data_IF_970224859739
#
_entry.id   IF_970224859739
#
_cell.length_a   1.000
_cell.length_b   1.000
_cell.length_c   1.000
_cell.angle_alpha   90.00
_cell.angle_beta   90.00
_cell.angle_gamma   90.00
#
_symmetry.space_group_name_H-M   'P 1'
#
loop_
_entity.id
_entity.type
_entity.pdbx_description
1 polymer ?
#
# COMPACT_ATOMS: atom_id res chain seq x y z
N UNK A 1 -86.09 -76.83 -48.07
CA UNK A 1 -85.59 -74.89 -46.69
C UNK A 1 -84.69 -75.71 -45.94
N UNK A 2 -83.85 -76.43 -45.62
CA UNK A 2 -82.63 -75.74 -44.30
C UNK A 2 -81.45 -75.67 -45.30
N UNK A 3 -81.29 -75.63 -46.03
CA UNK A 3 -80.02 -74.78 -46.66
C UNK A 3 -80.55 -72.95 -46.79
N UNK A 4 -81.39 -72.61 -47.12
CA UNK A 4 -81.96 -71.09 -47.03
C UNK A 4 -81.60 -70.49 -45.84
N UNK A 5 -82.32 -71.50 -44.54
CA UNK A 5 -81.98 -71.12 -42.87
C UNK A 5 -80.65 -70.89 -42.90
N UNK A 6 -79.87 -71.62 -42.74
CA UNK A 6 -78.05 -71.58 -42.57
C UNK A 6 -77.93 -70.27 -43.84
N UNK A 7 -77.95 -70.43 -44.86
CA UNK A 7 -77.50 -69.06 -45.88
C UNK A 7 -78.18 -68.01 -45.58
N UNK A 8 -79.35 -67.84 -44.71
CA UNK A 8 -79.86 -66.52 -44.19
C UNK A 8 -79.30 -66.36 -42.42
N UNK A 9 -78.63 -67.22 -41.52
CA UNK A 9 -78.01 -67.15 -40.48
C UNK A 9 -76.53 -66.89 -40.91
N UNK A 10 -76.03 -67.48 -42.23
CA UNK A 10 -74.29 -67.33 -41.98
C UNK A 10 -74.06 -65.68 -42.77
N UNK A 11 -75.81 -64.78 -43.42
CA UNK A 11 -75.18 -63.80 -43.81
C UNK A 11 -75.94 -62.53 -42.89
N UNK A 12 -76.31 -63.59 -41.61
CA UNK A 12 -76.83 -62.42 -40.52
C UNK A 12 -75.36 -62.06 -39.94
N UNK A 13 -75.00 -63.58 -39.52
CA UNK A 13 -74.02 -63.35 -39.03
C UNK A 13 -72.19 -62.56 -39.70
N UNK A 14 -72.43 -62.78 -41.02
CA UNK A 14 -71.57 -62.02 -41.62
C UNK A 14 -71.87 -60.03 -41.45
N UNK A 15 -73.20 -59.92 -41.33
CA UNK A 15 -74.00 -58.46 -41.36
C UNK A 15 -73.25 -57.98 -39.68
N UNK A 16 -73.54 -58.58 -39.06
CA UNK A 16 -73.28 -58.51 -37.91
C UNK A 16 -71.35 -57.92 -37.57
N UNK A 17 -70.75 -58.87 -37.80
CA UNK A 17 -69.44 -59.08 -37.90
C UNK A 17 -68.76 -58.20 -38.62
N UNK A 18 -69.80 -57.48 -40.02
CA UNK A 18 -69.26 -56.16 -40.75
C UNK A 18 -69.46 -54.72 -40.04
N UNK A 19 -70.91 -54.80 -39.26
CA UNK A 19 -71.07 -53.58 -38.42
C UNK A 19 -69.95 -53.86 -37.36
N UNK A 20 -69.88 -54.72 -36.30
CA UNK A 20 -68.59 -54.35 -35.13
C UNK A 20 -67.08 -54.03 -35.65
N UNK A 21 -66.89 -54.66 -37.45
CA UNK A 21 -65.41 -54.04 -37.85
C UNK A 21 -65.90 -52.67 -38.22
N UNK A 22 -66.51 -51.87 -38.72
CA UNK A 22 -66.78 -50.54 -38.89
C UNK A 22 -67.21 -50.02 -37.77
N UNK A 23 -67.87 -50.35 -37.04
CA UNK A 23 -67.47 -49.77 -35.34
C UNK A 23 -66.70 -49.44 -34.62
N UNK A 24 -65.57 -50.81 -34.76
CA UNK A 24 -64.34 -50.54 -34.32
C UNK A 24 -63.32 -49.08 -34.88
N UNK A 25 -63.21 -49.74 -36.12
CA UNK A 25 -62.78 -48.95 -37.49
C UNK A 25 -63.11 -47.60 -37.01
N UNK A 26 -64.57 -46.87 -36.96
CA UNK A 26 -64.82 -45.62 -36.40
C UNK A 26 -64.29 -45.24 -34.98
N UNK A 27 -64.24 -46.14 -33.97
CA UNK A 27 -63.51 -45.93 -32.43
C UNK A 27 -62.47 -45.83 -32.90
N UNK A 28 -61.28 -46.48 -33.77
CA UNK A 28 -60.11 -46.24 -34.00
C UNK A 28 -59.67 -44.58 -34.87
N UNK A 29 -60.84 -44.46 -35.76
CA UNK A 29 -60.33 -43.33 -36.09
C UNK A 29 -60.37 -41.97 -35.49
N UNK A 30 -61.45 -42.04 -34.56
CA UNK A 30 -61.94 -41.26 -33.45
C UNK A 30 -61.01 -40.82 -32.41
N UNK A 31 -60.64 -42.13 -31.89
CA UNK A 31 -59.29 -42.08 -31.20
C UNK A 31 -58.07 -41.51 -31.68
N UNK A 32 -57.75 -41.72 -32.90
CA UNK A 32 -56.52 -41.11 -33.53
C UNK A 32 -57.05 -39.82 -33.77
N UNK A 33 -57.88 -38.96 -34.03
CA UNK A 33 -58.13 -37.93 -34.23
C UNK A 33 -58.22 -36.98 -32.87
N UNK A 34 -58.43 -37.61 -31.91
CA UNK A 34 -58.28 -37.03 -30.58
C UNK A 34 -56.58 -37.19 -30.22
N UNK A 35 -56.00 -38.13 -30.40
CA UNK A 35 -54.78 -38.07 -30.10
C UNK A 35 -53.57 -36.96 -30.98
N UNK A 36 -54.27 -36.81 -32.36
CA UNK A 36 -53.58 -36.25 -33.07
C UNK A 36 -53.96 -34.17 -32.28
N UNK A 37 -55.21 -34.27 -32.11
CA UNK A 37 -55.64 -32.89 -31.12
C UNK A 37 -54.83 -32.65 -30.11
N UNK A 38 -55.13 -33.79 -29.48
CA UNK A 38 -53.94 -33.53 -28.03
C UNK A 38 -53.12 -33.19 -28.64
N UNK A 39 -51.80 -33.90 -29.10
CA UNK A 39 -50.63 -33.36 -29.67
C UNK A 39 -50.10 -32.03 -30.63
N UNK A 40 -51.49 -31.87 -31.10
CA UNK A 40 -51.10 -30.50 -31.60
C UNK A 40 -50.99 -29.46 -31.02
N UNK A 41 -52.14 -29.80 -29.67
CA UNK A 41 -52.09 -28.82 -28.54
C UNK A 41 -50.65 -29.00 -27.44
N UNK A 42 -49.98 -29.88 -27.38
CA UNK A 42 -49.09 -29.81 -26.96
C UNK A 42 -48.20 -29.75 -27.61
N UNK A 43 -48.12 -29.66 -28.77
CA UNK A 43 -46.93 -29.15 -29.98
C UNK A 43 -46.70 -27.08 -30.09
N UNK A 44 -48.47 -27.10 -30.24
CA UNK A 44 -48.05 -25.80 -29.73
C UNK A 44 -48.00 -24.90 -28.24
N UNK A 45 -48.10 -25.33 -27.36
CA UNK A 45 -47.69 -24.94 -25.75
C UNK A 45 -46.41 -25.07 -25.72
N UNK A 46 -45.41 -26.23 -26.07
CA UNK A 46 -43.95 -26.21 -26.33
C UNK A 46 -43.72 -25.47 -27.28
N UNK A 47 -43.63 -24.73 -28.53
CA UNK A 47 -43.40 -23.78 -29.84
C UNK A 47 -43.23 -22.36 -28.74
N UNK A 48 -45.10 -22.28 -27.63
CA UNK A 48 -44.99 -20.68 -26.79
C UNK A 48 -43.63 -21.05 -25.74
N UNK A 49 -43.72 -22.00 -25.14
CA UNK A 49 -42.19 -21.83 -24.13
C UNK A 49 -40.64 -22.24 -24.92
N UNK A 50 -40.65 -22.17 -25.86
CA UNK A 50 -39.35 -22.31 -26.93
C UNK A 50 -38.72 -20.91 -26.99
N UNK A 51 -40.05 -20.28 -27.60
CA UNK A 51 -40.23 -19.05 -27.81
C UNK A 51 -40.00 -18.10 -26.59
N UNK A 52 -40.42 -17.96 -25.59
CA UNK A 52 -40.51 -17.36 -24.40
C UNK A 52 -38.88 -17.71 -23.67
N UNK A 53 -38.65 -18.58 -23.67
CA UNK A 53 -36.79 -19.19 -23.54
C UNK A 53 -35.96 -18.50 -24.49
N UNK A 54 -36.07 -18.14 -25.76
CA UNK A 54 -35.61 -17.91 -26.70
C UNK A 54 -34.77 -16.48 -26.29
N UNK A 55 -36.66 -15.59 -26.20
CA UNK A 55 -36.02 -14.16 -25.67
C UNK A 55 -35.63 -13.96 -24.70
N UNK A 56 -35.78 -15.28 -23.57
CA UNK A 56 -34.96 -14.88 -22.30
C UNK A 56 -33.61 -14.80 -22.65
N UNK A 57 -33.53 -15.75 -23.00
CA UNK A 57 -31.97 -15.99 -23.65
C UNK A 57 -31.20 -14.66 -24.41
N UNK A 58 -31.59 -14.06 -25.09
CA UNK A 58 -31.42 -12.92 -25.98
C UNK A 58 -31.18 -12.09 -25.11
N UNK A 59 -32.40 -11.55 -23.89
CA UNK A 59 -32.32 -10.31 -22.71
C UNK A 59 -31.05 -11.20 -22.22
N UNK A 60 -30.56 -12.26 -21.51
CA UNK A 60 -29.46 -12.56 -21.06
C UNK A 60 -27.89 -12.25 -21.64
N UNK A 61 -28.42 -12.57 -23.25
CA UNK A 61 -27.09 -12.25 -23.90
C UNK A 61 -26.62 -10.86 -23.98
N UNK A 62 -27.86 -10.26 -24.44
CA UNK A 62 -27.42 -8.47 -24.35
C UNK A 62 -26.72 -8.22 -22.72
N UNK A 63 -27.58 -8.22 -21.47
CA UNK A 63 -27.13 -8.05 -20.07
C UNK A 63 -25.44 -8.57 -20.27
N UNK A 64 -25.53 -9.95 -20.78
CA UNK A 64 -23.78 -9.75 -20.36
C UNK A 64 -22.61 -9.14 -21.11
N UNK A 65 -23.45 -9.11 -22.72
CA UNK A 65 -22.08 -7.71 -23.43
C UNK A 65 -22.44 -6.87 -22.70
N UNK A 66 -23.34 -6.06 -21.69
CA UNK A 66 -23.51 -4.32 -21.26
C UNK A 66 -22.38 -5.10 -19.93
N UNK A 67 -22.17 -6.06 -19.43
CA UNK A 67 -21.22 -6.24 -18.22
C UNK A 67 -20.00 -6.17 -18.76
N UNK A 68 -19.94 -7.04 -19.74
CA UNK A 68 -18.30 -7.17 -20.54
C UNK A 68 -17.62 -5.44 -20.51
N UNK A 69 -18.29 -5.15 -21.23
CA UNK A 69 -18.14 -3.82 -21.70
C UNK A 69 -17.93 -2.70 -20.61
N UNK A 70 -18.40 -2.92 -19.42
CA UNK A 70 -18.68 -1.65 -18.40
C UNK A 70 -17.62 -2.75 -17.42
N UNK A 71 -16.88 -3.66 -17.51
CA UNK A 71 -16.05 -4.36 -16.81
C UNK A 71 -14.34 -3.93 -17.72
N UNK A 72 -14.68 -3.93 -18.95
CA UNK A 72 -13.22 -3.24 -19.58
C UNK A 72 -13.35 -2.16 -19.24
N UNK A 73 -14.52 -1.13 -19.49
CA UNK A 73 -14.28 0.08 -19.19
C UNK A 73 -13.70 0.60 -17.16
N UNK A 74 -13.60 -0.26 -16.70
CA UNK A 74 -13.90 -0.25 -15.15
C UNK A 74 -12.07 -0.50 -14.69
N UNK A 75 -11.79 -1.17 -15.67
CA UNK A 75 -10.57 -1.91 -16.03
C UNK A 75 -9.72 -0.40 -16.81
N UNK A 76 -9.99 -0.15 -17.60
CA UNK A 76 -9.39 0.98 -18.42
C UNK A 76 -9.34 2.11 -17.38
N UNK A 77 -10.29 2.90 -16.82
CA UNK A 77 -10.46 3.67 -15.66
C UNK A 77 -9.19 2.72 -14.48
N UNK A 78 -9.13 2.17 -14.00
CA UNK A 78 -8.68 1.59 -13.04
C UNK A 78 -7.10 1.86 -13.46
N UNK A 79 -6.75 1.07 -14.43
CA UNK A 79 -5.54 1.16 -15.55
C UNK A 79 -4.77 2.71 -15.52
N UNK A 80 -5.84 3.38 -15.68
CA UNK A 80 -5.54 5.09 -15.61
C UNK A 80 -5.27 6.06 -14.74
N UNK A 81 -6.36 5.72 -13.46
CA UNK A 81 -5.72 5.92 -12.11
C UNK A 81 -4.41 5.11 -11.62
N UNK A 82 -4.16 3.96 -11.71
CA UNK A 82 -3.00 3.75 -10.99
C UNK A 82 -1.61 4.07 -12.03
N UNK A 83 -2.10 4.38 -13.22
CA UNK A 83 -0.69 5.55 -14.09
C UNK A 83 -0.59 6.84 -13.25
N UNK A 84 -1.92 7.76 -13.13
CA UNK A 84 -1.74 8.51 -12.88
C UNK A 84 -1.35 8.88 -11.16
N UNK A 85 -1.12 7.70 -10.38
CA UNK A 85 -0.83 8.04 -9.09
C UNK A 85 0.56 7.44 -9.30
N UNK A 86 1.43 6.54 -10.14
CA UNK A 86 2.97 6.33 -10.00
C UNK A 86 3.12 7.31 -10.94
N UNK A 87 2.59 8.12 -12.04
CA UNK A 87 3.41 9.55 -12.21
C UNK A 87 3.45 10.63 -11.35
N UNK A 88 2.46 10.77 -10.07
CA UNK A 88 2.78 11.10 -9.50
C UNK A 88 3.90 11.26 -8.48
N UNK A 89 3.53 10.42 -7.85
CA UNK A 89 4.82 9.73 -7.21
C UNK A 89 6.04 10.07 -7.85
N UNK A 90 6.67 9.55 -8.91
CA UNK A 90 7.72 9.90 -9.65
C UNK A 90 8.23 11.86 -9.57
N UNK A 91 6.72 12.59 -10.08
CA UNK A 91 7.11 13.87 -10.13
C UNK A 91 7.30 14.06 -8.65
N UNK A 92 6.84 14.10 -7.28
CA UNK A 92 6.99 14.34 -5.89
C UNK A 92 8.53 13.93 -5.90
N UNK A 93 9.00 12.84 -6.33
CA UNK A 93 9.96 12.54 -6.20
C UNK A 93 11.28 12.97 -6.56
N UNK A 94 10.95 13.88 -7.71
CA UNK A 94 12.07 14.57 -8.44
C UNK A 94 12.08 15.75 -7.76
N UNK A 95 10.68 15.96 -7.51
CA UNK A 95 10.95 17.73 -6.98
C UNK A 95 11.51 18.01 -5.38
N UNK A 96 11.28 16.72 -4.66
CA UNK A 96 11.95 16.34 -3.58
C UNK A 96 13.11 16.20 -3.69
N UNK A 97 14.09 15.60 -4.47
CA UNK A 97 15.12 15.04 -4.54
C UNK A 97 16.09 16.49 -5.36
N UNK A 98 15.26 17.44 -6.20
CA UNK A 98 15.84 18.55 -6.61
C UNK A 98 15.80 19.72 -5.56
N UNK A 99 15.20 19.72 -4.49
CA UNK A 99 15.15 20.22 -3.47
C UNK A 99 15.78 20.04 -2.34
N UNK A 100 16.37 19.06 -2.38
CA UNK A 100 17.82 18.23 -1.61
C UNK A 100 16.65 17.69 -0.38
N UNK A 101 15.63 17.24 -0.64
CA UNK A 101 14.39 16.39 0.49
C UNK A 101 14.48 15.15 -0.54
N UNK A 102 15.61 14.47 0.33
CA UNK A 102 15.74 12.95 -0.02
C UNK A 102 14.67 11.95 0.26
N UNK A 103 14.40 10.82 -0.66
CA UNK A 103 12.92 10.06 -0.53
C UNK A 103 13.44 9.01 -1.36
N UNK A 104 12.31 8.17 -1.32
CA UNK A 104 12.33 6.37 -1.81
C UNK A 104 10.89 6.95 -2.50
N UNK A 105 10.30 7.51 -2.55
CA UNK A 105 8.38 7.68 -3.23
C UNK A 105 8.33 6.89 -4.53
N UNK A 106 9.98 7.23 -5.51
CA UNK A 106 10.10 6.83 -6.86
C UNK A 106 10.26 5.23 -6.40
N UNK A 107 10.30 4.56 -5.42
CA UNK A 107 10.43 2.81 -5.32
C UNK A 107 8.96 2.51 -5.41
N UNK A 108 8.47 1.67 -6.59
CA UNK A 108 7.11 1.26 -5.72
C UNK A 108 7.02 0.15 -5.05
N UNK A 109 6.27 0.14 -3.95
CA UNK A 109 6.06 -0.80 -2.70
C UNK A 109 6.39 -2.21 -2.84
N UNK A 110 6.05 -2.61 -4.15
CA UNK A 110 6.31 -4.12 -4.09
C UNK A 110 7.75 -4.22 -4.21
N UNK A 111 8.60 -3.40 -4.48
CA UNK A 111 10.33 -3.36 -4.17
C UNK A 111 10.59 -2.82 -3.45
N UNK A 112 10.16 -2.09 -2.84
CA UNK A 112 10.68 -1.64 -1.20
C UNK A 112 11.55 -2.96 -0.32
N UNK A 113 10.43 -4.16 0.56
CA UNK A 113 11.33 -4.74 0.71
C UNK A 113 12.17 -5.49 0.09
N UNK A 114 12.92 -5.31 -1.52
CA UNK A 114 14.28 -5.76 -1.95
C UNK A 114 15.33 -4.74 -1.74
N UNK A 115 15.19 -3.46 -1.95
CA UNK A 115 15.69 -2.02 -1.53
C UNK A 115 16.04 -2.24 -0.36
N UNK A 116 15.61 -2.40 0.84
CA UNK A 116 15.57 -2.71 2.41
C UNK A 116 16.68 -3.85 2.78
N UNK A 117 15.90 -4.96 2.35
CA UNK A 117 17.06 -6.32 2.01
C UNK A 117 18.65 -5.91 1.43
N UNK A 118 18.65 -5.60 0.15
CA UNK A 118 19.81 -4.72 -0.46
C UNK A 118 20.78 -3.78 0.47
N UNK A 119 20.34 -2.95 1.03
CA UNK A 119 20.65 -1.92 1.96
C UNK A 119 21.40 -2.77 2.88
N UNK A 120 20.21 -3.24 3.95
CA UNK A 120 20.86 -3.71 5.32
C UNK A 120 21.54 -4.91 5.12
N UNK A 121 22.04 -5.78 4.18
CA UNK A 121 22.61 -7.22 3.78
C UNK A 121 24.38 -6.51 3.48
N UNK A 122 24.23 -5.02 2.65
CA UNK A 122 25.72 -3.87 1.92
C UNK A 122 26.17 -3.74 3.26
N UNK A 123 25.63 -2.81 3.91
CA UNK A 123 26.08 -2.07 5.41
C UNK A 123 26.21 -3.16 6.90
N UNK A 124 26.25 -4.40 6.74
CA UNK A 124 25.45 -5.04 7.77
C UNK A 124 24.76 -4.83 8.87
N UNK A 125 23.60 -4.19 8.51
CA UNK A 125 23.01 -3.35 9.46
C UNK A 125 22.43 -4.27 10.82
N UNK A 126 22.90 -4.73 11.92
CA UNK A 126 22.13 -5.89 12.86
C UNK A 126 21.42 -4.97 13.70
N UNK A 127 19.98 -5.19 12.99
CA UNK A 127 18.95 -4.34 13.55
C UNK A 127 18.23 -5.84 14.55
N UNK A 128 18.62 -5.33 16.09
CA UNK A 128 17.66 -6.20 17.30
C UNK A 128 16.23 -5.69 16.62
N UNK A 129 15.51 -7.37 16.20
CA UNK A 129 13.76 -6.66 15.97
C UNK A 129 13.36 -7.04 17.09
N UNK A 130 14.01 -6.90 18.59
CA UNK A 130 13.23 -6.68 19.65
C UNK A 130 12.57 -5.85 20.36
N UNK A 131 12.92 -4.42 19.87
CA UNK A 131 12.48 -3.40 20.07
C UNK A 131 12.13 -2.36 19.65
N UNK A 132 12.16 -2.47 18.21
CA UNK A 132 12.44 -1.44 16.80
C UNK A 132 10.39 -1.03 16.68
N UNK A 133 10.22 -0.38 17.54
CA UNK A 133 8.91 0.46 17.25
C UNK A 133 8.89 1.08 15.53
N UNK A 134 9.86 1.11 14.75
CA UNK A 134 10.00 1.94 13.51
C UNK A 134 10.24 1.21 12.55
N UNK A 135 9.09 1.12 11.11
CA UNK A 135 9.46 0.80 10.23
C UNK A 135 10.45 0.38 9.68
N UNK A 136 11.34 -0.81 9.04
CA UNK A 136 12.82 -1.57 8.53
C UNK A 136 12.85 0.08 7.01
N UNK A 137 11.61 0.38 6.42
CA UNK A 137 11.64 1.21 5.47
C UNK A 137 12.19 2.61 5.91
N UNK A 138 12.04 3.29 6.93
CA UNK A 138 12.15 4.63 7.91
C UNK A 138 13.41 4.31 8.25
N UNK A 139 13.61 3.43 8.16
CA UNK A 139 15.30 3.40 8.86
C UNK A 139 16.10 2.92 7.56
N UNK A 140 16.01 2.52 6.95
CA UNK A 140 16.43 2.68 5.62
C UNK A 140 16.42 4.10 4.99
N UNK A 141 15.16 5.01 4.74
CA UNK A 141 15.63 5.91 3.92
C UNK A 141 16.08 6.98 5.30
N UNK A 142 15.98 6.83 6.86
CA UNK A 142 17.08 7.77 7.59
C UNK A 142 18.58 7.63 6.67
N UNK A 143 18.92 6.70 6.30
CA UNK A 143 20.60 6.09 6.09
C UNK A 143 21.03 6.85 4.70
N UNK A 144 19.94 7.90 3.43
CA UNK A 144 19.62 8.45 3.01
C UNK A 144 20.79 9.67 3.20
N UNK A 145 21.92 9.65 2.21
CA UNK A 145 22.88 10.80 2.95
C UNK A 145 22.66 11.63 1.09
N UNK A 146 23.03 11.30 -0.01
CA UNK A 146 22.67 11.70 -1.24
C UNK A 146 21.73 10.94 -1.92
N UNK A 147 21.03 11.91 -3.11
CA UNK A 147 20.42 10.98 -4.65
C UNK A 147 20.93 12.52 -5.63
N UNK A 148 21.05 11.39 -6.65
CA UNK A 148 21.15 12.09 -8.10
C UNK A 148 20.35 11.29 -9.15
N UNK A 149 19.94 12.06 -10.15
CA UNK A 149 19.25 12.02 -10.97
C UNK A 149 19.75 12.16 -12.37
N UNK A 150 19.94 11.21 -12.70
CA UNK A 150 20.29 11.12 -13.92
C UNK A 150 20.02 10.49 -15.64
N UNK A 151 19.65 11.34 -16.64
CA UNK A 151 19.09 10.73 -17.74
C UNK A 151 19.57 10.17 -18.76
N UNK A 152 19.72 8.81 -19.38
CA UNK A 152 20.28 8.65 -20.24
C UNK A 152 19.33 8.28 -21.44
N UNK A 153 19.65 9.16 -23.03
CA UNK A 153 18.64 9.52 -23.70
C UNK A 153 19.37 7.68 -24.74
N UNK A 154 18.32 7.55 -25.13
CA UNK A 154 18.17 6.50 -26.27
C UNK A 154 18.88 6.76 -27.81
N UNK A 155 19.37 6.43 -27.82
CA UNK A 155 19.84 6.43 -29.63
C UNK A 155 18.91 6.31 -30.66
N UNK A 156 17.86 4.89 -30.31
CA UNK A 156 17.09 4.32 -30.86
C UNK A 156 15.67 4.05 -30.00
N UNK A 157 14.46 5.57 -30.73
CA UNK A 157 13.25 5.36 -30.44
C UNK A 157 12.69 4.88 -30.71
N UNK A 158 12.08 4.11 -29.77
CA UNK A 158 11.26 3.16 -29.95
C UNK A 158 9.90 3.28 -29.21
N UNK A 159 8.98 3.06 -30.28
CA UNK A 159 7.68 3.09 -30.13
C UNK A 159 7.35 1.96 -29.20
N UNK A 160 6.62 2.32 -28.22
CA UNK A 160 5.66 1.75 -26.76
C UNK A 160 4.35 2.23 -27.27
N UNK A 161 3.44 1.08 -26.83
CA UNK A 161 2.12 1.13 -26.84
C UNK A 161 1.88 2.35 -25.66
N UNK A 162 2.48 2.88 -25.37
CA UNK A 162 2.50 4.43 -24.44
C UNK A 162 3.37 5.75 -25.10
N UNK A 163 3.80 5.15 -26.19
CA UNK A 163 4.31 6.23 -26.70
C UNK A 163 5.60 6.01 -27.53
N UNK A 164 6.99 7.64 -27.38
CA UNK A 164 8.07 7.43 -27.76
C UNK A 164 8.78 7.56 -26.50
N UNK A 165 9.68 6.30 -26.49
CA UNK A 165 10.29 6.36 -25.40
C UNK A 165 11.97 6.89 -25.67
N UNK A 166 11.83 7.95 -24.94
CA UNK A 166 12.95 8.84 -25.07
C UNK A 166 14.63 8.77 -24.43
N UNK A 167 14.49 8.17 -23.20
CA UNK A 167 15.45 7.35 -22.62
C UNK A 167 14.91 6.61 -21.46
N UNK A 168 16.17 6.69 -20.66
CA UNK A 168 15.84 6.08 -19.11
C UNK A 168 16.72 7.26 -18.36
N UNK A 169 15.44 7.40 -17.19
CA UNK A 169 15.38 8.15 -15.80
C UNK A 169 16.94 7.38 -15.03
N UNK A 170 17.33 7.36 -14.26
CA UNK A 170 18.24 6.89 -13.08
C UNK A 170 18.53 7.62 -11.98
N UNK A 171 17.81 7.04 -10.97
CA UNK A 171 17.94 7.34 -9.39
C UNK A 171 19.44 6.76 -8.69
N UNK A 172 20.23 7.37 -8.66
CA UNK A 172 21.25 6.71 -7.63
C UNK A 172 21.07 7.39 -6.46
N UNK A 173 20.85 6.49 -5.61
CA UNK A 173 20.43 6.64 -3.78
C UNK A 173 22.00 6.23 -3.27
N UNK A 174 22.63 7.32 -2.46
CA UNK A 174 23.77 6.64 -1.87
C UNK A 174 22.98 6.94 -0.28
N UNK A 175 23.59 5.42 0.22
CA UNK A 175 23.66 4.72 1.72
C UNK A 175 24.60 5.60 2.68
N UNK A 176 25.02 5.85 3.95
CA UNK A 176 25.83 5.56 4.89
C UNK A 176 24.82 5.23 6.32
N UNK A 177 25.63 4.29 6.93
CA UNK A 177 25.12 3.83 8.25
C UNK A 177 26.62 4.13 8.92
N UNK A 178 27.16 4.55 10.37
CA UNK A 178 28.04 4.41 11.13
C UNK A 178 28.46 2.59 11.22
N UNK A 179 29.89 2.68 11.24
CA UNK A 179 30.28 1.40 11.13
C UNK A 179 29.94 1.15 13.45
N UNK A 180 29.59 -0.49 13.58
CA UNK A 180 29.20 -0.22 15.15
C UNK A 180 30.30 -0.43 15.98
N UNK A 181 31.67 0.37 15.40
CA UNK A 181 32.65 0.29 16.25
C UNK A 181 33.36 1.81 15.91
N UNK A 182 32.64 2.88 15.19
CA UNK A 182 33.15 4.06 14.78
C UNK A 182 32.33 4.79 16.19
N UNK A 183 33.71 5.45 16.84
CA UNK A 183 32.88 6.32 17.85
C UNK A 183 31.52 6.23 18.72
N UNK A 184 31.94 5.45 19.86
CA UNK A 184 30.45 5.02 20.52
C UNK A 184 30.18 6.50 21.28
N UNK A 185 29.56 7.50 20.67
CA UNK A 185 29.36 8.36 21.63
C UNK A 185 27.97 8.26 22.66
N UNK A 186 28.17 8.66 23.68
CA UNK A 186 26.91 8.61 24.99
C UNK A 186 26.22 10.27 24.44
N UNK A 187 25.09 9.41 24.44
CA UNK A 187 24.45 10.73 23.89
C UNK A 187 23.33 11.63 25.23
N UNK A 188 23.37 12.50 25.67
CA UNK A 188 22.49 12.98 26.97
C UNK A 188 22.06 13.97 26.56
N UNK A 189 20.64 13.68 27.13
CA UNK A 189 19.88 14.93 27.03
C UNK A 189 19.78 15.36 28.27
N UNK A 190 20.07 17.54 27.49
CA UNK A 190 20.19 18.27 28.58
C UNK A 190 19.20 18.78 28.77
N UNK A 191 18.87 18.80 30.46
CA UNK A 191 17.48 19.53 30.98
C UNK A 191 18.58 20.98 31.73
N UNK A 192 17.99 22.48 31.38
CA UNK A 192 18.52 23.53 31.69
C UNK A 192 17.68 23.32 33.20
N UNK A 193 18.06 23.25 34.79
CA UNK A 193 17.71 23.51 35.50
C UNK A 193 17.78 25.35 36.43
N UNK A 194 16.28 25.88 36.65
CA UNK A 194 16.23 27.17 36.79
C UNK A 194 17.01 27.12 38.09
N UNK A 195 17.74 28.00 38.65
CA UNK A 195 18.16 28.55 39.77
C UNK A 195 18.66 30.37 40.13
N UNK A 196 18.60 30.54 41.10
CA UNK A 196 18.76 31.68 42.16
C UNK A 196 19.70 32.83 41.61
N UNK A 197 19.61 34.00 41.05
CA UNK A 197 20.62 34.67 41.08
C UNK A 197 20.14 35.81 41.76
N UNK A 198 20.71 36.73 42.97
CA UNK A 198 19.67 37.58 43.59
C UNK A 198 18.20 37.40 43.93
N UNK A 199 17.59 38.30 43.91
CA UNK A 199 16.28 37.60 43.87
C UNK A 199 15.36 37.12 42.71
N UNK A 200 15.98 36.79 41.72
CA UNK A 200 15.29 36.46 40.25
C UNK A 200 15.79 35.26 40.26
N UNK A 201 14.95 34.33 39.60
CA UNK A 201 14.88 32.75 39.30
C UNK A 201 15.21 33.07 37.67
N UNK A 202 16.49 32.45 37.21
CA UNK A 202 17.29 32.27 36.08
C UNK A 202 17.32 31.22 35.80
N UNK A 203 17.59 30.67 34.28
CA UNK A 203 18.07 29.74 33.89
C UNK A 203 19.57 30.00 32.95
N UNK A 204 19.79 28.88 31.97
CA UNK A 204 20.74 28.86 31.33
C UNK A 204 19.82 29.13 29.43
N UNK A 205 19.82 30.07 29.12
CA UNK A 205 19.53 30.62 27.87
C UNK A 205 19.90 29.54 26.58
N UNK A 206 19.45 29.41 25.67
CA UNK A 206 20.25 28.71 24.55
C UNK A 206 20.95 27.82 24.78
N UNK A 207 20.60 27.01 25.65
CA UNK A 207 21.08 25.09 25.97
C UNK A 207 20.97 24.78 24.65
N UNK A 208 21.95 23.36 23.99
CA UNK A 208 21.64 22.72 23.32
C UNK A 208 20.83 21.47 23.69
N UNK A 209 19.90 21.39 22.90
CA UNK A 209 18.69 20.23 23.90
C UNK A 209 19.62 18.42 24.25
N UNK A 210 20.27 18.21 23.37
CA UNK A 210 21.58 17.04 23.01
C UNK A 210 22.53 17.03 23.18
N UNK A 211 23.60 16.72 23.96
CA UNK A 211 25.05 16.28 23.90
C UNK A 211 25.71 15.06 23.28
N UNK A 212 26.76 14.78 22.38
CA UNK A 212 27.28 14.02 22.18
C UNK A 212 28.54 13.56 22.61
N UNK A 213 28.99 12.75 23.52
CA UNK A 213 30.51 12.48 23.91
C UNK A 213 31.23 11.85 23.57
N UNK A 214 32.03 11.62 22.74
CA UNK A 214 33.31 10.88 22.30
C UNK A 214 34.28 10.19 23.60
N UNK A 215 34.37 9.08 24.06
CA UNK A 215 35.32 9.29 25.35
C UNK A 215 36.94 9.40 24.65
N UNK A 216 36.97 8.83 23.73
CA UNK A 216 37.92 8.72 23.01
C UNK A 216 38.88 9.63 23.33
N UNK A 217 38.05 10.65 22.25
CA UNK A 217 39.14 12.13 21.79
C UNK A 217 38.37 13.36 23.06
N UNK A 218 37.38 13.03 23.54
CA UNK A 218 37.00 14.39 24.65
C UNK A 218 35.87 15.06 23.48
N UNK A 219 36.07 14.80 22.38
CA UNK A 219 35.22 15.35 21.56
C UNK A 219 33.66 15.58 21.83
N UNK A 220 32.98 16.74 21.60
CA UNK A 220 31.22 17.16 21.92
C UNK A 220 30.84 17.56 20.66
N UNK A 221 29.35 16.80 20.63
CA UNK A 221 28.65 17.90 19.84
C UNK A 221 27.29 17.86 20.34
N UNK A 222 26.70 18.85 20.39
CA UNK A 222 26.09 19.57 20.59
C UNK A 222 24.45 19.73 19.21
N UNK A 223 22.77 19.22 19.90
CA UNK A 223 21.88 19.39 18.48
C UNK A 223 21.26 20.41 19.65
N UNK A 224 20.75 21.51 18.91
CA UNK A 224 19.45 22.06 18.77
C UNK A 224 18.05 21.19 18.91
N UNK A 225 17.23 21.95 19.30
CA UNK A 225 15.84 21.43 19.40
C UNK A 225 15.86 21.15 18.28
N UNK A 226 15.77 21.56 17.14
CA UNK A 226 15.38 21.69 15.49
C UNK A 226 16.28 20.51 14.94
N UNK A 227 17.55 20.55 15.07
CA UNK A 227 17.89 19.31 14.65
C UNK A 227 18.17 18.17 15.18
N UNK A 228 17.63 17.85 16.27
CA UNK A 228 17.54 17.04 17.17
C UNK A 228 16.05 15.89 16.50
N UNK A 229 14.80 17.17 15.95
CA UNK A 229 13.86 16.97 15.63
C UNK A 229 14.05 15.27 14.67
N UNK A 230 14.93 15.49 14.09
CA UNK A 230 15.65 14.38 13.20
C UNK A 230 15.88 13.30 13.31
N UNK A 231 16.71 13.23 14.30
CA UNK A 231 16.98 12.33 15.51
C UNK A 231 16.83 11.46 15.88
N UNK A 232 16.99 9.79 15.94
CA UNK A 232 16.39 9.09 16.85
C UNK A 232 17.38 8.63 17.46
N UNK A 233 18.36 8.93 18.38
CA UNK A 233 19.59 8.30 19.50
C UNK A 233 19.39 7.43 20.41
N UNK A 234 17.78 6.81 20.49
CA UNK A 234 17.15 5.56 21.16
C UNK A 234 18.15 4.40 20.04
N UNK A 235 17.93 4.55 18.72
CA UNK A 235 18.13 3.47 17.58
C UNK A 235 19.45 3.70 17.04
N UNK A 236 20.01 5.14 17.23
CA UNK A 236 21.23 5.56 16.06
C UNK A 236 21.81 6.40 16.85
N UNK A 237 23.23 6.14 16.98
CA UNK A 237 23.87 7.33 17.43
C UNK A 237 24.33 8.31 16.51
N UNK A 238 24.06 8.33 15.37
CA UNK A 238 23.98 9.32 14.40
C UNK A 238 23.26 9.48 13.68
N UNK A 239 23.08 11.01 13.47
CA UNK A 239 21.63 11.53 12.29
C UNK A 239 22.06 11.67 10.70
N UNK A 240 21.54 12.05 10.21
CA UNK A 240 21.66 12.88 8.93
C UNK A 240 21.86 14.05 8.98
N UNK A 241 21.40 14.82 10.08
CA UNK A 241 21.80 15.97 9.87
C UNK A 241 22.76 16.38 11.36
N UNK A 242 23.94 15.35 11.87
CA UNK A 242 24.83 15.34 12.90
C UNK A 242 25.49 16.54 12.40
N UNK A 243 25.59 17.67 13.12
CA UNK A 243 25.88 18.61 13.39
C UNK A 243 28.16 18.74 13.06
N UNK A 244 28.54 19.92 12.90
CA UNK A 244 30.19 19.50 12.61
C UNK A 244 30.90 19.20 13.53
N UNK A 245 31.49 18.78 13.34
CA UNK A 245 32.51 18.18 14.89
C UNK A 245 33.56 19.77 15.28
N UNK A 246 33.25 20.34 16.42
CA UNK A 246 34.10 21.10 16.83
C UNK A 246 34.65 20.76 17.76
N UNK A 247 35.84 21.20 17.51
CA UNK A 247 37.05 20.64 18.25
C UNK A 247 37.54 22.05 19.44
N UNK A 248 36.73 22.91 19.48
CA UNK A 248 36.82 24.84 19.99
C UNK A 248 35.83 24.57 20.59
N UNK A 249 35.34 23.96 21.45
CA UNK A 249 34.31 24.87 22.36
C UNK A 249 34.56 25.55 23.54
N UNK A 250 35.84 26.16 23.64
CA UNK A 250 36.62 26.74 24.62
C UNK A 250 35.55 28.16 25.20
N UNK A 251 34.89 28.56 24.03
CA UNK A 251 34.30 29.85 24.49
C UNK A 251 32.46 29.57 24.51
N UNK A 252 32.46 28.27 24.76
CA UNK A 252 31.18 27.87 24.72
C UNK A 252 30.25 27.67 26.33
N UNK A 253 29.27 28.02 27.01
CA UNK A 253 28.92 28.14 27.84
C UNK A 253 29.11 26.50 28.29
N UNK A 254 28.68 24.99 27.60
CA UNK A 254 28.33 23.75 27.66
C UNK A 254 30.21 23.25 28.15
N UNK A 255 30.81 24.16 27.22
CA UNK A 255 32.03 23.63 28.15
C UNK A 255 32.89 24.14 29.28
N UNK A 256 32.52 25.32 29.42
CA UNK A 256 33.10 25.74 30.49
C UNK A 256 31.92 25.22 32.36
N UNK A 257 31.14 24.86 31.78
CA UNK A 257 29.79 24.03 32.69
C UNK A 257 31.27 21.98 33.03
N UNK A 258 31.04 21.77 31.71
CA UNK A 258 31.80 20.56 31.76
C UNK A 258 33.43 20.65 32.40
N UNK A 259 34.29 21.73 32.24
CA UNK A 259 35.21 21.81 32.81
C UNK A 259 35.54 22.57 33.92
N UNK A 260 34.04 22.62 34.63
CA UNK A 260 33.98 23.52 36.10
C UNK A 260 35.16 24.94 36.31
N UNK A 261 34.82 25.59 34.90
CA UNK A 261 35.18 27.17 34.62
C UNK A 261 34.30 27.91 34.98
N UNK A 262 35.20 29.53 34.89
CA UNK A 262 33.82 30.73 35.54
C UNK A 262 32.81 30.83 34.34
N UNK A 263 31.70 31.06 34.39
CA UNK A 263 31.04 31.19 33.92
C UNK A 263 30.50 31.89 33.02
N UNK A 264 31.46 32.68 32.57
CA UNK A 264 31.87 33.87 32.27
C UNK A 264 30.56 34.25 30.68
N UNK A 265 30.71 33.07 29.56
CA UNK A 265 29.86 32.94 28.64
C UNK A 265 28.66 32.43 28.20
N UNK A 266 28.22 31.80 29.63
CA UNK A 266 26.75 31.62 29.75
C UNK A 266 25.91 32.61 29.81
N UNK A 267 24.85 32.63 28.86
CA UNK A 267 23.48 33.92 28.81
C UNK A 267 22.71 33.21 30.01
N UNK A 268 21.99 33.98 30.81
CA UNK A 268 20.71 33.73 31.67
C UNK A 268 19.33 34.26 31.11
N UNK A 269 18.25 33.84 31.20
CA UNK A 269 17.07 34.21 31.13
C UNK A 269 16.37 33.98 31.96
N UNK A 270 15.28 35.14 32.11
CA UNK A 270 14.43 35.18 33.33
C UNK A 270 13.48 34.24 33.27
N UNK A 271 13.47 32.96 34.33
CA UNK A 271 12.57 31.76 33.94
C UNK A 271 11.29 32.38 34.66
N UNK A 272 9.86 32.65 34.36
CA UNK A 272 8.86 33.20 34.13
C UNK A 272 8.35 32.62 35.24
N UNK A 273 8.28 31.12 36.24
CA UNK A 273 7.94 30.26 36.51
C UNK A 273 8.44 30.67 38.35
N UNK A 274 6.97 30.94 39.20
CA UNK A 274 7.65 31.55 40.61
C UNK A 274 7.90 30.39 42.14
N UNK A 275 7.54 28.87 41.09
CA UNK A 275 7.28 27.44 42.20
C UNK A 275 8.13 26.86 40.91
N UNK A 276 8.54 25.77 41.10
CA UNK A 276 9.14 24.45 40.38
C UNK A 276 9.25 23.52 41.39
N UNK A 277 8.00 22.65 41.49
CA UNK A 277 7.75 21.88 42.04
C UNK A 277 7.98 20.45 41.17
N UNK A 278 8.87 20.12 40.41
CA UNK A 278 8.85 18.93 39.90
C UNK A 278 9.61 17.99 41.39
N UNK A 279 8.71 17.16 42.11
CA UNK A 279 9.30 15.90 42.79
C UNK A 279 10.23 15.30 42.08
N UNK A 280 11.55 15.49 41.98
CA UNK A 280 12.65 14.48 41.61
C UNK A 280 13.05 13.45 42.72
N UNK A 281 12.46 11.94 42.49
CA UNK A 281 12.91 11.33 43.63
C UNK A 281 11.52 10.54 44.18
N UNK A 282 10.66 9.55 43.76
CA UNK A 282 10.38 8.62 44.11
C UNK A 282 11.02 7.05 43.91
N UNK A 283 12.24 7.50 42.60
CA UNK A 283 12.49 5.99 42.71
C UNK A 283 14.37 6.42 42.37
N UNK A 284 14.87 7.37 43.35
CA UNK A 284 16.54 7.31 43.48
C UNK A 284 16.21 6.61 45.14
N UNK A 285 16.27 5.50 45.24
CA UNK A 285 16.95 5.39 46.25
C UNK A 285 18.30 4.62 46.39
#
# INVERSE_FOLDING_TARGET
MRGVKESLQALHLATQNNQAQILHLREGQFKSAKELGDTQIALNKTMEIVNQHSEILRKQAVALRTIVTETIFLKTKLDNVTHAIETHFIHESIEGILSNKLNLHFVHHRDMPTVVKLVSQAMKLSINEVNSSIPMVEIITRLLVRQQIDFAPMPIRSASENGVLIGKLIFTSYFAAPEPNQASFSIYELVPIPFNQGKRRVKLAKMPMYLGIEHISQQFICWSKEEAATCDFEVMPSCRESPVWSKEFEDDCIYQILTDSALNDCRIELFPDKVFIHRVGQHWA
#
